data_IF_519762603892
#
_entry.id   IF_519762603892
#
_cell.length_a   1.000
_cell.length_b   1.000
_cell.length_c   1.000
_cell.angle_alpha   90.00
_cell.angle_beta   90.00
_cell.angle_gamma   90.00
#
_symmetry.space_group_name_H-M   'P 1'
#
loop_
_entity.id
_entity.type
_entity.pdbx_description
1 polymer ?
#
# COMPACT_ATOMS: atom_id res chain seq x y z
N UNK A 1 6.79 27.86 -92.56
CA UNK A 1 6.88 27.33 -91.08
C UNK A 1 8.65 27.59 -91.38
N UNK A 2 8.92 28.48 -90.39
CA UNK A 2 10.55 28.90 -90.51
C UNK A 2 11.48 28.22 -89.98
N UNK A 3 12.68 28.00 -89.95
CA UNK A 3 13.63 27.08 -89.14
C UNK A 3 13.40 27.50 -87.51
N UNK A 4 13.32 28.90 -87.48
CA UNK A 4 13.63 29.21 -85.86
C UNK A 4 12.29 29.03 -85.21
N UNK A 5 10.98 28.95 -85.60
CA UNK A 5 9.52 28.28 -85.18
C UNK A 5 9.43 26.75 -84.65
N UNK A 6 10.40 26.32 -85.97
CA UNK A 6 10.09 24.85 -85.02
C UNK A 6 11.82 24.24 -84.07
N UNK A 7 12.82 25.05 -84.13
CA UNK A 7 13.46 25.25 -83.08
C UNK A 7 12.95 25.60 -81.52
N UNK A 8 12.12 26.73 -81.59
CA UNK A 8 11.40 27.35 -80.95
C UNK A 8 10.40 26.40 -79.87
N UNK A 9 9.84 25.54 -81.17
CA UNK A 9 8.67 24.58 -80.63
C UNK A 9 8.98 23.39 -80.31
N UNK A 10 10.78 22.96 -80.84
CA UNK A 10 10.72 21.56 -79.89
C UNK A 10 11.87 22.55 -78.38
N UNK A 11 11.81 23.46 -77.76
CA UNK A 11 12.16 23.68 -76.98
C UNK A 11 11.03 23.65 -75.69
N UNK A 12 10.40 24.10 -76.43
CA UNK A 12 9.11 24.46 -75.74
C UNK A 12 8.63 23.35 -75.00
N UNK A 13 8.79 22.11 -76.30
CA UNK A 13 8.04 20.70 -75.95
C UNK A 13 8.89 19.80 -74.71
N UNK A 14 10.50 20.36 -74.96
CA UNK A 14 11.26 20.01 -73.87
C UNK A 14 11.13 20.56 -72.39
N UNK A 15 11.23 22.09 -72.48
CA UNK A 15 11.15 22.61 -71.40
C UNK A 15 9.35 22.41 -70.39
N UNK A 16 8.31 22.60 -70.98
CA UNK A 16 7.47 21.97 -69.95
C UNK A 16 7.07 21.18 -69.41
N UNK A 17 7.74 20.05 -70.04
CA UNK A 17 7.45 19.01 -69.45
C UNK A 17 8.49 18.42 -68.17
N UNK A 18 9.75 18.39 -68.50
CA UNK A 18 11.17 18.87 -67.35
C UNK A 18 10.70 19.99 -66.29
N UNK A 19 10.26 21.15 -66.77
CA UNK A 19 9.70 22.07 -65.39
C UNK A 19 8.80 21.69 -64.62
N UNK A 20 7.82 20.88 -65.00
CA UNK A 20 6.79 20.20 -64.31
C UNK A 20 7.57 19.40 -63.06
N UNK A 21 8.49 18.15 -64.19
CA UNK A 21 9.14 17.33 -63.01
C UNK A 21 9.45 17.99 -62.06
N UNK A 22 10.90 18.93 -62.30
CA UNK A 22 11.56 19.71 -61.36
C UNK A 22 10.61 20.45 -60.40
N UNK A 23 9.51 21.07 -60.61
CA UNK A 23 8.84 21.48 -59.60
C UNK A 23 8.16 20.57 -58.46
N UNK A 24 7.18 19.63 -59.34
CA UNK A 24 6.86 18.03 -58.66
C UNK A 24 7.50 17.64 -57.72
N UNK A 25 9.17 17.68 -57.88
CA UNK A 25 10.19 16.67 -57.45
C UNK A 25 10.48 17.45 -55.96
N UNK A 26 10.30 18.89 -56.01
CA UNK A 26 10.80 19.66 -55.49
C UNK A 26 9.90 20.14 -53.74
N UNK A 27 8.40 19.59 -54.80
CA UNK A 27 7.02 20.10 -53.81
C UNK A 27 7.42 18.55 -53.02
N UNK A 28 7.05 17.86 -53.52
CA UNK A 28 7.33 16.36 -53.03
C UNK A 28 8.60 16.08 -51.36
N UNK A 29 9.71 16.50 -51.96
CA UNK A 29 10.67 16.59 -51.07
C UNK A 29 10.54 17.82 -49.39
N UNK A 30 9.79 19.05 -50.06
CA UNK A 30 9.20 19.48 -49.07
C UNK A 30 8.36 19.33 -47.70
N UNK A 31 7.34 18.65 -48.55
CA UNK A 31 6.83 17.87 -48.25
C UNK A 31 7.09 16.49 -46.90
N UNK A 32 7.51 16.08 -47.50
CA UNK A 32 8.16 15.25 -47.28
C UNK A 32 9.38 15.58 -45.47
N UNK A 33 9.78 16.55 -45.90
CA UNK A 33 10.67 17.23 -44.88
C UNK A 33 9.88 18.13 -43.78
N UNK A 34 8.96 18.62 -44.20
CA UNK A 34 7.58 19.39 -43.05
C UNK A 34 7.27 18.34 -42.34
N UNK A 35 6.88 16.82 -43.02
CA UNK A 35 6.00 15.50 -42.08
C UNK A 35 7.48 15.31 -41.59
N UNK A 36 8.83 14.76 -41.79
CA UNK A 36 9.67 14.62 -40.81
C UNK A 36 10.15 15.53 -39.85
N UNK A 37 9.99 16.51 -39.90
CA UNK A 37 9.94 17.54 -38.99
C UNK A 37 8.62 17.55 -37.85
N UNK A 38 7.58 17.61 -38.53
CA UNK A 38 5.90 17.36 -37.42
C UNK A 38 6.29 15.88 -36.48
N UNK A 39 7.05 14.99 -37.09
CA UNK A 39 6.74 13.74 -36.94
C UNK A 39 8.17 13.64 -35.73
N UNK A 40 9.56 14.28 -35.68
CA UNK A 40 10.23 14.79 -34.64
C UNK A 40 9.77 15.65 -33.52
N UNK A 41 8.78 16.65 -33.54
CA UNK A 41 8.49 17.73 -32.86
C UNK A 41 7.40 16.42 -32.08
N UNK A 42 6.26 15.43 -32.38
CA UNK A 42 5.55 14.92 -31.76
C UNK A 42 6.71 14.15 -30.70
N UNK A 43 7.62 13.44 -31.13
CA UNK A 43 8.40 12.68 -30.66
C UNK A 43 9.15 12.93 -29.72
N UNK A 44 9.27 14.58 -29.88
CA UNK A 44 10.16 15.55 -28.40
C UNK A 44 9.11 15.81 -27.33
N UNK A 45 7.41 16.18 -28.15
CA UNK A 45 6.82 16.07 -26.69
C UNK A 45 6.15 15.31 -26.01
N UNK A 46 6.62 13.74 -26.78
CA UNK A 46 5.97 12.93 -26.23
C UNK A 46 7.57 12.44 -24.75
N UNK A 47 8.67 12.54 -25.46
CA UNK A 47 9.39 12.06 -24.36
C UNK A 47 9.90 13.26 -23.48
N UNK A 48 9.05 14.63 -23.94
CA UNK A 48 8.87 15.65 -22.36
C UNK A 48 8.16 15.42 -21.52
N UNK A 49 6.97 14.59 -22.19
CA UNK A 49 5.97 14.34 -21.27
C UNK A 49 5.62 12.75 -20.81
N UNK A 50 6.86 12.01 -21.18
CA UNK A 50 7.66 10.96 -20.58
C UNK A 50 7.81 11.54 -18.74
N UNK A 51 9.53 12.29 -19.55
CA UNK A 51 10.03 13.13 -18.23
C UNK A 51 9.55 13.70 -17.49
N UNK A 52 8.34 14.65 -17.36
CA UNK A 52 7.40 15.28 -16.51
C UNK A 52 6.83 13.96 -16.00
N UNK A 53 6.30 12.88 -16.13
CA UNK A 53 5.33 11.96 -15.67
C UNK A 53 6.99 10.94 -14.38
N UNK A 54 7.73 11.21 -14.93
CA UNK A 54 8.96 10.16 -13.75
C UNK A 54 9.17 11.45 -13.11
N UNK A 55 9.22 12.15 -13.12
CA UNK A 55 10.08 13.17 -12.01
C UNK A 55 9.04 13.68 -11.07
N UNK A 56 7.42 13.53 -11.27
CA UNK A 56 6.44 13.35 -10.75
C UNK A 56 6.20 12.25 -9.78
N UNK A 57 6.60 11.05 -10.87
CA UNK A 57 6.21 9.82 -9.73
C UNK A 57 7.65 9.81 -8.86
N UNK A 58 8.71 10.10 -9.34
CA UNK A 58 9.79 10.03 -8.20
C UNK A 58 9.44 11.13 -7.31
N UNK A 59 8.76 12.34 -7.17
CA UNK A 59 8.70 12.69 -5.81
C UNK A 59 7.36 12.63 -5.11
N UNK A 60 6.34 11.68 -6.18
CA UNK A 60 5.62 11.16 -5.29
C UNK A 60 6.26 10.16 -4.20
N UNK A 61 6.93 9.59 -4.98
CA UNK A 61 7.06 8.17 -3.97
C UNK A 61 8.07 8.16 -2.77
N UNK A 62 8.78 9.70 -3.29
CA UNK A 62 9.82 10.21 -2.11
C UNK A 62 8.87 10.52 -0.98
N UNK A 63 7.62 11.32 -1.62
CA UNK A 63 6.85 12.49 -0.64
C UNK A 63 6.28 10.92 0.62
N UNK A 64 5.69 10.06 0.03
CA UNK A 64 5.17 9.09 0.53
C UNK A 64 5.79 7.50 1.43
N UNK A 65 7.49 7.71 0.97
CA UNK A 65 8.40 7.00 1.94
C UNK A 65 8.64 7.96 3.42
N UNK A 66 8.75 9.34 3.58
CA UNK A 66 8.87 9.96 4.09
C UNK A 66 8.08 10.24 5.39
N UNK A 67 7.08 9.29 5.52
CA UNK A 67 5.32 9.57 6.60
C UNK A 67 6.14 8.30 7.56
N UNK A 68 6.94 9.11 8.30
CA UNK A 68 7.22 8.38 9.76
C UNK A 68 5.99 7.73 9.86
N UNK A 69 6.07 6.28 9.66
CA UNK A 69 4.78 5.83 10.49
C UNK A 69 4.84 5.90 12.01
N UNK A 70 4.26 6.71 12.51
CA UNK A 70 4.21 6.76 14.40
C UNK A 70 3.55 5.75 14.53
N UNK A 71 4.21 4.91 15.60
CA UNK A 71 3.69 3.79 16.38
C UNK A 71 2.18 3.86 17.29
N UNK A 72 1.46 3.36 17.56
CA UNK A 72 0.37 2.90 18.43
C UNK A 72 1.16 2.64 19.77
N UNK A 73 1.21 3.68 20.75
CA UNK A 73 1.57 3.90 22.46
C UNK A 73 0.86 3.34 22.79
N UNK A 74 0.96 2.13 23.75
CA UNK A 74 0.19 1.78 25.52
C UNK A 74 0.77 2.66 26.35
N UNK A 75 0.00 3.41 26.57
CA UNK A 75 0.56 4.19 28.46
C UNK A 75 -0.12 3.49 29.28
N UNK A 76 -1.16 2.72 29.15
CA UNK A 76 -1.09 1.82 30.72
C UNK A 76 -2.24 0.91 30.37
N UNK A 77 -1.86 -0.47 31.34
CA UNK A 77 -2.79 -1.78 31.09
C UNK A 77 -2.97 -1.81 32.69
N UNK A 78 -4.50 -1.92 32.84
CA UNK A 78 -4.62 -2.59 34.12
C UNK A 78 -5.94 -3.30 34.02
N UNK A 79 -5.56 -4.55 34.74
CA UNK A 79 -6.02 -5.54 35.24
C UNK A 79 -6.78 -5.76 36.75
N UNK A 80 -8.07 -5.24 36.73
CA UNK A 80 -8.75 -5.66 38.04
C UNK A 80 -9.38 -6.81 38.22
N UNK A 81 -8.71 -7.60 39.08
CA UNK A 81 -9.16 -8.89 39.88
C UNK A 81 -10.47 -9.07 40.04
N UNK A 82 -10.98 -8.29 40.82
CA UNK A 82 -12.05 -8.21 41.54
C UNK A 82 -13.66 -8.34 40.43
N UNK A 83 -13.17 -7.73 39.45
CA UNK A 83 -14.17 -6.99 38.56
C UNK A 83 -14.20 -7.97 37.45
N UNK A 84 -13.04 -8.64 36.92
CA UNK A 84 -12.37 -9.33 35.89
C UNK A 84 -12.23 -8.47 34.49
N UNK A 85 -12.16 -6.83 35.08
CA UNK A 85 -11.95 -6.13 33.94
C UNK A 85 -10.31 -6.09 33.44
N UNK A 86 -10.05 -6.51 32.39
CA UNK A 86 -8.83 -5.48 31.42
C UNK A 86 -9.08 -4.38 30.72
N UNK A 87 -8.33 -3.60 31.44
CA UNK A 87 -8.38 -1.79 30.78
C UNK A 87 -7.20 -1.40 30.03
N UNK A 88 -7.16 -0.92 28.70
CA UNK A 88 -5.93 -0.54 27.91
C UNK A 88 -6.14 0.69 27.39
N UNK A 89 -5.32 1.72 27.83
CA UNK A 89 -5.15 3.20 27.47
C UNK A 89 -3.74 3.08 26.35
N UNK A 90 -3.89 4.02 25.52
CA UNK A 90 -2.98 4.40 24.83
C UNK A 90 -3.18 5.63 24.08
N UNK A 91 -2.68 5.61 22.72
CA UNK A 91 -2.00 7.06 21.81
C UNK A 91 -1.70 6.26 20.26
N UNK A 92 -3.01 6.48 19.52
CA UNK A 92 -3.17 6.10 18.15
C UNK A 92 -2.63 6.75 17.41
N UNK A 93 -1.60 6.97 16.38
CA UNK A 93 -1.27 7.74 15.17
C UNK A 93 -2.50 8.75 14.66
N UNK A 94 -3.36 7.62 14.02
CA UNK A 94 -4.47 8.77 13.33
C UNK A 94 -5.75 9.12 14.02
N UNK A 95 -6.04 10.55 14.52
CA UNK A 95 -7.37 11.06 14.71
C UNK A 95 -8.60 10.52 14.21
N UNK A 96 -9.41 10.68 15.08
CA UNK A 96 -10.63 10.02 15.03
C UNK A 96 -10.90 8.99 13.82
N UNK A 97 -9.94 8.08 13.95
CA UNK A 97 -10.39 6.62 13.22
C UNK A 97 -10.01 5.32 14.18
N UNK A 98 -10.78 4.55 13.82
CA UNK A 98 -11.38 3.26 14.62
C UNK A 98 -9.88 2.36 14.11
N UNK A 99 -9.53 2.11 15.73
CA UNK A 99 -8.45 1.07 16.09
C UNK A 99 -9.38 -0.32 16.23
N UNK A 100 -8.76 -1.31 15.52
CA UNK A 100 -8.64 -2.50 15.58
C UNK A 100 -8.37 -3.78 16.27
N UNK A 101 -8.88 -4.02 17.41
CA UNK A 101 -8.63 -4.53 18.41
C UNK A 101 -8.72 -6.50 18.39
N UNK A 102 -7.56 -6.88 18.36
CA UNK A 102 -7.91 -8.16 18.25
C UNK A 102 -7.18 -9.12 19.30
N UNK A 103 -7.57 -9.77 19.87
CA UNK A 103 -7.88 -10.66 21.40
C UNK A 103 -7.59 -11.94 20.87
N UNK A 104 -6.39 -12.44 21.18
CA UNK A 104 -6.22 -13.60 21.29
C UNK A 104 -5.92 -14.16 23.13
N UNK A 105 -7.09 -15.34 22.70
CA UNK A 105 -7.09 -16.07 24.44
C UNK A 105 -6.23 -17.11 24.84
N UNK A 106 -5.26 -17.42 25.91
CA UNK A 106 -4.90 -19.10 25.74
C UNK A 106 -5.61 -19.38 27.13
N UNK A 107 -6.64 -20.51 27.22
CA UNK A 107 -7.30 -21.23 28.08
C UNK A 107 -6.64 -21.79 29.17
N UNK A 108 -6.54 -21.81 30.80
CA UNK A 108 -6.14 -22.36 31.65
C UNK A 108 -5.61 -23.57 31.67
N UNK A 109 -4.75 -24.46 31.28
CA UNK A 109 -4.40 -25.94 30.93
C UNK A 109 -5.30 -26.46 32.67
N UNK A 110 -6.81 -26.81 32.49
CA UNK A 110 -7.16 -27.45 33.56
C UNK A 110 -6.54 -29.11 33.43
N UNK A 111 -5.55 -29.36 33.75
CA UNK A 111 -4.80 -30.56 34.09
C UNK A 111 -6.53 -31.47 34.92
N UNK A 112 -7.19 -31.96 33.69
CA UNK A 112 -8.27 -33.12 34.10
C UNK A 112 -7.50 -34.05 35.09
N UNK A 113 -7.93 -34.40 36.02
CA UNK A 113 -7.58 -35.53 36.65
C UNK A 113 -7.76 -36.57 35.76
N UNK A 114 -7.22 -37.22 34.50
CA UNK A 114 -8.11 -38.32 34.29
C UNK A 114 -7.47 -39.74 34.85
N UNK A 115 -8.19 -40.01 35.25
CA UNK A 115 -8.31 -41.29 36.49
C UNK A 115 -7.29 -42.19 35.61
N UNK A 116 -6.38 -42.72 35.79
CA UNK A 116 -5.58 -43.79 35.33
C UNK A 116 -6.21 -44.68 34.12
N UNK A 117 -5.69 -44.95 33.20
CA UNK A 117 -5.07 -45.96 32.52
C UNK A 117 -3.96 -45.87 31.68
N UNK A 118 -3.08 -46.76 32.02
CA UNK A 118 -1.32 -47.32 31.51
C UNK A 118 -1.72 -47.15 29.56
N UNK A 119 -0.50 -46.39 29.10
CA UNK A 119 -0.61 -46.85 27.56
C UNK A 119 0.28 -45.11 27.13
N UNK A 120 1.71 -46.14 26.82
CA UNK A 120 2.27 -45.08 25.71
C UNK A 120 1.85 -44.24 24.62
N UNK A 121 2.08 -43.10 24.50
CA UNK A 121 2.58 -42.30 23.50
C UNK A 121 2.67 -41.12 24.03
N UNK A 122 4.04 -40.42 24.08
CA UNK A 122 4.19 -38.79 24.10
C UNK A 122 4.04 -38.26 22.77
N UNK A 123 2.35 -37.74 22.59
CA UNK A 123 2.62 -37.16 21.57
C UNK A 123 3.10 -35.28 21.96
N UNK A 124 3.92 -34.73 21.40
CA UNK A 124 4.11 -33.03 21.12
C UNK A 124 2.77 -33.00 21.25
N UNK A 125 2.44 -31.99 22.00
CA UNK A 125 1.10 -31.35 22.38
C UNK A 125 1.80 -29.76 21.27
N UNK A 126 1.68 -29.80 19.84
CA UNK A 126 1.44 -28.28 19.45
C UNK A 126 0.00 -27.61 19.98
N UNK A 127 0.73 -26.97 21.23
CA UNK A 127 -0.57 -26.51 21.74
C UNK A 127 -0.25 -25.00 21.11
N UNK A 128 -0.78 -25.07 19.70
CA UNK A 128 -1.59 -24.36 18.73
C UNK A 128 -2.23 -22.62 19.57
N UNK A 129 -1.64 -22.07 19.54
CA UNK A 129 -1.36 -20.53 19.98
C UNK A 129 -3.28 -20.01 20.29
N UNK A 130 -3.55 -19.76 21.27
CA UNK A 130 -5.08 -19.38 21.40
C UNK A 130 -5.94 -19.43 20.53
N UNK A 131 -7.05 -20.09 21.25
CA UNK A 131 -8.16 -20.73 20.88
C UNK A 131 -9.65 -19.65 20.31
N UNK A 132 -9.48 -18.49 20.04
CA UNK A 132 -10.24 -17.32 20.09
C UNK A 132 -9.52 -15.89 19.38
N UNK A 133 -10.29 -15.36 18.48
CA UNK A 133 -9.67 -14.23 18.02
C UNK A 133 -11.36 -13.55 18.07
N UNK A 134 -11.24 -12.52 18.97
CA UNK A 134 -12.41 -11.09 18.84
C UNK A 134 -11.70 -10.60 18.33
N UNK A 135 -12.19 -9.53 17.34
CA UNK A 135 -12.05 -8.08 17.08
C UNK A 135 -13.08 -7.06 17.29
N UNK A 136 -12.40 -6.22 17.69
CA UNK A 136 -13.51 -5.03 18.20
C UNK A 136 -12.50 -3.63 17.81
N UNK A 137 -13.90 -2.54 17.01
CA UNK A 137 -13.22 -1.44 16.73
C UNK A 137 -13.51 -0.92 18.21
N UNK A 138 -12.48 0.20 18.21
CA UNK A 138 -12.17 1.26 19.55
C UNK A 138 -12.32 2.24 18.68
N UNK A 139 -12.89 3.70 19.13
CA UNK A 139 -12.97 4.70 18.72
C UNK A 139 -12.06 5.47 19.55
N UNK A 140 -10.90 6.34 18.75
CA UNK A 140 -10.11 7.71 18.83
C UNK A 140 -10.67 8.53 19.81
N UNK A 141 -9.97 9.76 20.36
CA UNK A 141 -10.75 10.53 20.58
C UNK A 141 -10.21 11.70 18.79
N UNK A 142 -10.64 13.29 19.16
CA UNK A 142 -9.55 14.15 18.32
C UNK A 142 -7.85 13.93 18.30
N UNK A 143 -7.36 13.91 19.79
CA UNK A 143 -6.07 13.88 20.11
C UNK A 143 -5.65 12.30 19.23
N UNK A 144 -6.19 11.22 19.29
CA UNK A 144 -5.60 9.82 19.37
C UNK A 144 -6.00 8.93 19.96
N UNK A 145 -6.29 9.54 20.93
CA UNK A 145 -6.10 8.93 22.53
C UNK A 145 -7.28 8.10 22.72
N UNK A 146 -7.05 6.54 23.48
CA UNK A 146 -8.29 5.26 23.38
C UNK A 146 -8.20 4.50 25.02
N UNK A 147 -9.35 4.13 25.24
CA UNK A 147 -9.71 3.27 26.07
C UNK A 147 -10.57 1.79 25.88
N UNK A 148 -10.09 0.87 25.79
CA UNK A 148 -10.17 -0.41 25.93
C UNK A 148 -10.56 -0.90 26.83
N UNK A 149 -11.75 -1.85 27.36
CA UNK A 149 -12.49 -2.40 28.23
C UNK A 149 -12.88 -3.91 27.68
N UNK A 150 -12.18 -4.62 28.16
CA UNK A 150 -12.62 -6.66 28.09
C UNK A 150 -13.15 -6.76 29.35
N UNK A 151 -14.29 -7.67 29.66
CA UNK A 151 -14.50 -8.67 30.45
C UNK A 151 -13.88 -9.93 30.38
N UNK A 152 -13.14 -10.14 30.83
CA UNK A 152 -12.18 -11.34 31.14
C UNK A 152 -12.77 -12.70 32.12
N UNK A 153 -13.13 -13.88 31.97
CA UNK A 153 -13.26 -15.12 32.83
C UNK A 153 -11.73 -15.64 33.18
N UNK A 154 -11.86 -15.22 34.22
CA UNK A 154 -10.57 -15.41 34.96
C UNK A 154 -10.11 -16.87 35.66
N UNK A 155 -11.79 -17.58 35.70
CA UNK A 155 -11.32 -19.25 35.59
C UNK A 155 -11.35 -19.83 34.32
N UNK A 156 -11.27 -19.23 33.47
CA UNK A 156 -11.00 -20.17 31.80
C UNK A 156 -9.80 -19.72 31.65
N UNK A 157 -9.01 -18.11 31.50
CA UNK A 157 -8.29 -17.49 30.70
C UNK A 157 -7.27 -17.55 31.20
N UNK A 158 -6.04 -17.45 31.03
CA UNK A 158 -4.60 -17.60 31.79
C UNK A 158 -3.84 -16.47 31.35
N UNK A 159 -4.04 -16.11 29.95
CA UNK A 159 -3.13 -15.49 29.17
C UNK A 159 -4.22 -15.14 28.08
N UNK A 160 -4.03 -13.15 28.05
CA UNK A 160 -4.71 -12.77 27.18
C UNK A 160 -3.69 -11.70 26.26
N UNK A 161 -3.00 -11.97 24.81
CA UNK A 161 -2.84 -11.12 23.96
C UNK A 161 -3.81 -10.26 23.05
N UNK A 162 -3.47 -8.52 23.10
CA UNK A 162 -4.14 -7.91 22.20
C UNK A 162 -3.53 -6.86 21.37
N UNK A 163 -3.85 -7.33 20.41
CA UNK A 163 -3.42 -6.62 18.95
C UNK A 163 -4.04 -5.36 18.79
N UNK A 164 -3.42 -4.34 18.52
CA UNK A 164 -3.97 -3.19 18.09
C UNK A 164 -3.34 -2.57 16.74
N UNK A 165 -4.22 -2.69 15.85
CA UNK A 165 -4.17 -2.20 14.26
C UNK A 165 -4.42 -1.05 14.32
N UNK A 166 -4.20 0.07 13.22
CA UNK A 166 -4.58 1.38 12.83
C UNK A 166 -3.65 1.71 11.49
N UNK A 167 -4.03 1.40 10.20
CA UNK A 167 -3.38 1.83 9.32
C UNK A 167 -2.24 0.39 9.13
N UNK A 168 -1.08 1.22 9.14
CA UNK A 168 0.32 0.83 9.02
C UNK A 168 0.83 0.68 10.25
N UNK A 169 0.13 1.38 11.56
CA UNK A 169 0.21 1.33 12.57
C UNK A 169 0.12 0.28 13.53
N UNK A 170 0.83 -0.67 14.23
CA UNK A 170 0.52 -1.86 15.57
C UNK A 170 1.15 -1.41 16.51
N UNK A 171 0.85 -2.09 17.53
CA UNK A 171 0.30 -3.02 19.25
C UNK A 171 0.67 -3.86 19.39
N UNK A 172 1.13 -4.36 19.77
CA UNK A 172 0.53 -6.07 20.95
C UNK A 172 1.05 -5.74 21.97
N UNK A 173 0.10 -6.10 22.78
CA UNK A 173 0.34 -6.68 24.49
C UNK A 173 0.26 -7.87 24.56
N UNK A 174 0.70 -8.42 25.53
CA UNK A 174 0.71 -9.75 26.02
C UNK A 174 0.34 -9.45 27.93
N UNK A 175 -0.59 -10.02 28.41
CA UNK A 175 -1.35 -10.08 29.83
C UNK A 175 -0.88 -11.17 30.56
N UNK A 176 -0.28 -11.40 31.31
CA UNK A 176 -0.61 -12.73 32.33
C UNK A 176 -1.78 -12.12 33.36
N UNK A 177 -3.29 -12.77 33.69
CA UNK A 177 -3.74 -12.86 33.89
C UNK A 177 -3.91 -13.11 35.39
N UNK A 178 -3.20 -14.45 35.86
CA UNK A 178 -3.01 -15.37 36.87
C UNK A 178 -2.07 -14.65 37.75
N UNK A 179 -0.66 -14.07 36.66
CA UNK A 179 0.45 -13.68 37.70
C UNK A 179 -0.20 -11.94 37.85
N UNK A 180 -0.93 -10.99 37.59
CA UNK A 180 -1.79 -9.92 37.14
C UNK A 180 -0.02 -8.99 36.41
N UNK A 181 0.44 -9.70 35.39
CA UNK A 181 1.52 -8.85 35.53
C UNK A 181 1.26 -8.61 33.71
N UNK A 182 1.78 -7.65 32.75
CA UNK A 182 2.31 -7.26 31.49
C UNK A 182 3.64 -8.46 31.19
N UNK A 183 3.46 -9.26 30.36
CA UNK A 183 4.52 -9.67 30.15
C UNK A 183 5.62 -9.26 28.55
N UNK A 184 5.18 -8.65 27.77
CA UNK A 184 5.13 -8.18 26.64
C UNK A 184 4.26 -6.79 26.19
#
# INVERSE_FOLDING_TARGET
MDLFDKFLIIVLIIILPTSIFFSARAYQNEIKELKSNADQEKIAKVNEAIDDIETQLDTTFTKVQEKKTVPIEISSVKFATTSGKLEVTGKAPGKNLNIMVSAIVTPIKTTEKSKTSSGSAKKVDDSVLGEKVEVIAVKTDGEGNFKFIKQVDLKKIDLIELRFDQGDSSATIQYDLVRNKRTL
#
